data_IF_993304264977
#
_entry.id   IF_993304264977
#
_cell.length_a   1.000
_cell.length_b   1.000
_cell.length_c   1.000
_cell.angle_alpha   90.00
_cell.angle_beta   90.00
_cell.angle_gamma   90.00
#
_symmetry.space_group_name_H-M   'P 1'
#
loop_
_entity.id
_entity.type
_entity.pdbx_description
1 polymer ?
#
# COMPACT_ATOMS: atom_id res chain seq x y z
N UNK A 1 -43.66 18.23 19.46
CA UNK A 1 -42.25 18.90 19.90
C UNK A 1 -41.34 18.03 20.46
N UNK A 2 -40.44 17.63 19.96
CA UNK A 2 -38.55 17.97 19.96
C UNK A 2 -38.14 16.75 21.30
N UNK A 3 -36.54 16.62 21.74
CA UNK A 3 -36.25 16.20 20.75
C UNK A 3 -35.21 15.15 21.06
N UNK A 4 -34.83 14.60 19.85
CA UNK A 4 -33.76 13.61 19.82
C UNK A 4 -32.68 13.92 20.50
N UNK A 5 -31.74 12.93 21.21
CA UNK A 5 -30.68 13.07 21.65
C UNK A 5 -29.46 11.37 21.98
N UNK A 6 -29.60 10.53 20.52
CA UNK A 6 -28.50 10.30 20.64
C UNK A 6 -27.02 10.36 20.61
N UNK A 7 -26.73 11.01 21.61
CA UNK A 7 -25.47 11.40 21.97
C UNK A 7 -24.61 10.16 22.00
N UNK A 8 -24.34 9.43 20.68
CA UNK A 8 -22.96 7.98 20.44
C UNK A 8 -21.94 9.12 21.06
N UNK A 9 -21.72 8.59 21.95
CA UNK A 9 -20.43 8.97 23.36
C UNK A 9 -19.09 8.42 22.15
N UNK A 10 -18.79 8.95 21.17
CA UNK A 10 -17.79 8.77 20.18
C UNK A 10 -16.14 9.15 21.48
N UNK A 11 -15.98 8.47 22.20
CA UNK A 11 -15.07 8.97 23.20
C UNK A 11 -13.70 9.80 22.84
N UNK A 12 -13.72 11.20 23.04
CA UNK A 12 -13.10 12.23 22.99
C UNK A 12 -11.51 11.67 22.55
N UNK A 13 -11.05 11.52 21.40
CA UNK A 13 -9.54 10.98 21.27
C UNK A 13 -8.79 12.01 22.17
N UNK A 14 -7.77 11.65 22.85
CA UNK A 14 -6.30 12.70 23.19
C UNK A 14 -5.91 12.88 22.09
N UNK A 15 -6.05 14.32 21.90
CA UNK A 15 -5.10 15.01 20.86
C UNK A 15 -3.71 14.10 20.35
N UNK A 16 -3.70 13.70 19.23
CA UNK A 16 -2.65 12.75 18.74
C UNK A 16 -1.52 13.89 18.71
N UNK A 17 -0.36 13.81 19.18
CA UNK A 17 0.51 14.81 18.91
C UNK A 17 0.94 15.18 17.29
N UNK A 18 1.16 16.72 17.54
CA UNK A 18 1.11 16.39 15.78
C UNK A 18 2.62 16.14 15.15
N UNK A 19 3.73 16.00 16.13
CA UNK A 19 4.60 16.24 15.67
C UNK A 19 4.99 14.03 15.23
N UNK A 20 4.05 13.48 16.00
CA UNK A 20 3.91 12.26 15.49
C UNK A 20 3.19 11.96 14.14
N UNK A 21 2.25 13.20 13.71
CA UNK A 21 1.70 13.03 12.34
C UNK A 21 2.41 13.44 11.31
N UNK A 22 3.50 14.32 11.62
CA UNK A 22 4.53 15.01 11.02
C UNK A 22 5.54 13.90 10.39
N UNK A 23 6.02 12.93 11.47
CA UNK A 23 6.85 11.67 11.40
C UNK A 23 5.97 10.60 10.40
N UNK A 24 4.90 10.35 10.72
CA UNK A 24 4.15 9.62 10.14
C UNK A 24 3.89 10.24 8.29
N UNK A 25 3.38 11.56 7.92
CA UNK A 25 3.35 11.72 7.16
C UNK A 25 4.94 11.81 5.94
N UNK A 26 5.72 12.27 6.83
CA UNK A 26 7.26 11.71 6.15
C UNK A 26 7.93 10.50 5.75
N UNK A 27 7.04 9.39 6.25
CA UNK A 27 7.44 8.01 6.01
C UNK A 27 6.54 7.54 4.84
N UNK A 28 5.12 7.92 4.51
CA UNK A 28 4.46 7.74 3.90
C UNK A 28 5.53 8.09 2.94
N UNK A 29 5.95 9.70 2.19
CA UNK A 29 6.50 10.75 1.50
C UNK A 29 7.71 9.42 1.23
N UNK A 30 8.50 8.81 2.24
CA UNK A 30 9.87 8.44 1.91
C UNK A 30 9.50 6.93 1.09
N UNK A 31 8.19 5.82 1.15
CA UNK A 31 7.49 5.46 0.80
C UNK A 31 7.83 5.63 -0.58
N UNK A 32 6.78 6.47 -1.21
CA UNK A 32 6.32 6.71 -2.25
C UNK A 32 7.59 7.11 -3.29
N UNK A 33 8.30 7.62 -2.51
CA UNK A 33 9.63 7.94 -3.67
C UNK A 33 10.63 6.68 -3.59
N UNK A 34 10.76 5.88 -2.72
CA UNK A 34 11.18 4.62 -2.90
C UNK A 34 10.48 4.12 -3.82
N UNK A 35 9.48 3.79 -3.92
CA UNK A 35 8.23 3.10 -4.81
C UNK A 35 8.39 3.71 -6.63
N UNK A 36 8.30 4.75 -6.47
CA UNK A 36 9.01 5.64 -8.01
C UNK A 36 10.15 5.17 -8.26
N UNK A 37 11.55 5.02 -7.60
CA UNK A 37 12.90 5.15 -7.66
C UNK A 37 12.91 3.50 -8.08
N UNK A 38 11.89 2.51 -7.53
CA UNK A 38 11.99 1.01 -7.78
C UNK A 38 11.63 0.96 -9.15
N UNK A 39 10.41 1.65 -9.49
CA UNK A 39 9.22 1.22 -10.64
C UNK A 39 10.27 2.29 -12.06
N UNK A 40 11.43 3.22 -11.47
CA UNK A 40 12.67 3.62 -12.66
C UNK A 40 13.45 2.74 -13.27
N UNK A 41 13.57 2.06 -12.42
CA UNK A 41 14.54 1.18 -12.05
C UNK A 41 14.50 -0.24 -13.41
N UNK A 42 12.76 -0.56 -12.67
CA UNK A 42 12.24 -1.91 -13.54
C UNK A 42 12.27 -1.07 -15.30
N UNK A 43 12.05 -0.18 -15.37
CA UNK A 43 11.90 0.42 -16.37
C UNK A 43 12.78 0.71 -17.41
N UNK A 44 13.34 1.18 -16.84
CA UNK A 44 15.04 1.11 -17.07
C UNK A 44 15.80 -0.21 -17.85
N UNK A 45 15.29 -1.01 -16.78
CA UNK A 45 16.18 -2.56 -16.93
C UNK A 45 15.24 -3.48 -18.17
N UNK A 46 13.90 -2.97 -18.52
CA UNK A 46 13.35 -3.49 -19.16
C UNK A 46 13.61 -2.79 -20.86
N UNK A 47 14.06 -1.44 -20.44
CA UNK A 47 14.08 -0.84 -21.92
C UNK A 47 15.49 -1.29 -22.62
N UNK A 48 16.40 -1.67 -21.47
CA UNK A 48 18.21 -2.18 -21.80
C UNK A 48 17.51 -3.46 -22.53
N UNK A 49 16.71 -4.60 -21.93
CA UNK A 49 16.36 -5.50 -22.40
C UNK A 49 15.67 -5.35 -24.07
N UNK A 50 14.79 -4.52 -24.47
CA UNK A 50 13.94 -4.33 -24.85
C UNK A 50 14.98 -3.48 -26.06
N UNK A 51 16.10 -2.59 -26.16
CA UNK A 51 16.91 -2.14 -27.04
C UNK A 51 17.51 -3.20 -27.29
N UNK A 52 18.02 -4.44 -27.10
CA UNK A 52 19.34 -5.38 -27.40
C UNK A 52 18.55 -6.39 -28.21
N UNK A 53 18.55 -6.25 -29.67
CA UNK A 53 17.84 -7.54 -30.40
C UNK A 53 18.49 -8.56 -30.06
N UNK A 54 18.39 -9.74 -29.78
CA UNK A 54 19.03 -10.84 -29.41
C UNK A 54 19.19 -11.87 -31.16
N UNK A 55 20.22 -11.48 -31.80
CA UNK A 55 20.56 -12.62 -33.15
C UNK A 55 20.99 -13.68 -32.83
N UNK A 56 21.62 -13.93 -31.82
CA UNK A 56 22.77 -15.45 -31.67
C UNK A 56 22.10 -16.13 -30.69
N UNK A 57 22.38 -16.93 -30.61
CA UNK A 57 21.46 -18.03 -29.40
C UNK A 57 22.59 -17.50 -28.14
N UNK A 58 23.72 -17.02 -27.99
CA UNK A 58 24.42 -16.70 -26.85
C UNK A 58 23.69 -15.30 -26.08
N UNK A 59 23.31 -14.81 -26.98
CA UNK A 59 22.72 -13.46 -26.87
C UNK A 59 21.05 -13.70 -26.08
N UNK A 60 20.23 -14.74 -26.97
CA UNK A 60 18.78 -14.94 -26.58
C UNK A 60 18.89 -15.43 -24.94
N UNK A 61 20.30 -16.77 -24.48
CA UNK A 61 20.70 -17.30 -23.28
C UNK A 61 21.07 -15.67 -22.61
N UNK A 62 21.54 -14.97 -22.84
CA UNK A 62 21.87 -13.17 -21.89
C UNK A 62 20.54 -12.87 -21.36
N UNK A 63 19.76 -12.61 -22.38
CA UNK A 63 18.35 -11.99 -22.31
C UNK A 63 17.35 -12.73 -21.75
N UNK A 64 17.72 -14.15 -21.50
CA UNK A 64 16.77 -14.72 -20.77
C UNK A 64 17.34 -15.00 -18.85
N UNK A 65 18.47 -14.65 -18.79
CA UNK A 65 19.35 -14.29 -17.46
C UNK A 65 18.47 -13.22 -17.16
N UNK A 66 19.14 -12.02 -18.01
CA UNK A 66 18.72 -10.51 -17.97
C UNK A 66 17.00 -10.87 -17.47
N UNK A 67 16.01 -11.32 -18.02
CA UNK A 67 15.15 -11.33 -17.39
C UNK A 67 14.36 -12.58 -16.44
N UNK A 68 15.22 -13.29 -16.15
CA UNK A 68 14.76 -13.87 -14.80
C UNK A 68 15.25 -13.14 -13.53
N UNK A 69 16.47 -12.08 -13.73
CA UNK A 69 16.96 -11.03 -13.17
C UNK A 69 15.81 -10.27 -12.55
N UNK A 70 15.23 -9.75 -13.75
CA UNK A 70 14.73 -8.80 -13.92
C UNK A 70 12.84 -8.86 -13.48
N UNK A 71 12.65 -10.51 -13.49
CA UNK A 71 11.38 -10.97 -12.42
C UNK A 71 11.67 -11.12 -10.92
N UNK A 72 13.15 -11.77 -10.48
CA UNK A 72 13.06 -11.85 -9.32
C UNK A 72 13.20 -10.13 -8.33
N UNK A 73 14.20 -9.42 -9.34
CA UNK A 73 13.69 -7.67 -8.51
C UNK A 73 12.43 -7.47 -8.81
N UNK A 74 11.69 -7.43 -9.67
CA UNK A 74 10.19 -7.12 -9.52
C UNK A 74 9.52 -7.58 -8.50
N UNK A 75 9.43 -9.20 -7.89
CA UNK A 75 9.14 -9.96 -6.72
C UNK A 75 9.66 -9.10 -5.87
N UNK A 76 10.93 -9.46 -5.54
CA UNK A 76 11.33 -8.07 -4.34
C UNK A 76 10.63 -7.35 -3.92
N UNK A 77 10.46 -6.07 -4.22
CA UNK A 77 9.69 -4.71 -4.81
C UNK A 77 8.47 -5.14 -4.38
N UNK A 78 7.66 -6.37 -5.21
CA UNK A 78 6.46 -6.17 -4.62
C UNK A 78 6.10 -6.87 -2.75
N UNK A 79 7.04 -7.95 -2.42
CA UNK A 79 7.37 -8.13 -1.43
C UNK A 79 7.38 -7.07 -0.43
N UNK A 80 8.43 -6.23 -0.84
CA UNK A 80 9.00 -5.05 0.37
C UNK A 80 7.24 -4.42 0.10
N UNK A 81 6.89 -3.96 -0.90
CA UNK A 81 5.81 -3.04 -0.98
C UNK A 81 4.29 -4.09 -0.08
N UNK A 82 4.18 -4.98 -0.12
CA UNK A 82 3.04 -5.59 0.66
C UNK A 82 3.33 -5.55 2.30
N UNK A 83 4.39 -5.34 2.63
CA UNK A 83 4.75 -5.19 4.19
C UNK A 83 4.54 -3.58 4.46
N UNK A 84 4.62 -2.73 3.18
CA UNK A 84 4.53 -1.59 3.94
C UNK A 84 3.03 -1.42 3.59
N UNK A 85 2.29 -1.71 2.55
CA UNK A 85 0.76 -1.41 2.73
C UNK A 85 0.35 -1.89 3.80
N UNK A 86 0.45 -3.21 4.12
CA UNK A 86 0.39 -3.40 5.85
C UNK A 86 0.59 -2.45 6.91
N UNK A 87 1.30 -2.03 7.09
CA UNK A 87 1.68 -0.75 8.32
C UNK A 87 0.59 0.46 8.12
N UNK A 88 0.69 0.76 6.48
CA UNK A 88 -0.26 2.41 6.15
C UNK A 88 -1.61 1.63 6.21
N UNK A 89 -1.67 0.37 6.40
CA UNK A 89 -3.41 0.37 6.67
C UNK A 89 -3.37 0.35 8.13
N UNK A 90 -2.69 0.01 8.95
CA UNK A 90 -2.78 -0.38 10.66
C UNK A 90 -2.69 1.28 11.13
N UNK A 91 -2.09 2.07 10.50
CA UNK A 91 -2.18 3.83 10.52
C UNK A 91 -3.23 4.30 10.11
N UNK A 92 -3.92 3.88 8.87
CA UNK A 92 -5.19 4.34 8.29
C UNK A 92 -6.12 3.80 9.08
N UNK A 93 -6.65 2.93 9.80
CA UNK A 93 -7.40 2.14 10.98
C UNK A 93 -7.32 2.75 12.15
N UNK A 94 -6.15 2.97 12.71
CA UNK A 94 -5.81 4.12 13.50
C UNK A 94 -6.33 5.18 13.54
N UNK A 95 -5.55 5.94 12.48
CA UNK A 95 -6.54 7.36 12.42
C UNK A 95 -7.66 7.80 12.00
N UNK A 96 -8.80 6.30 11.47
CA UNK A 96 -10.40 6.56 11.83
C UNK A 96 -10.65 6.36 13.00
N UNK A 97 -9.83 5.72 14.31
CA UNK A 97 -10.23 5.69 15.25
C UNK A 97 -10.83 4.10 15.51
N UNK A 98 -10.44 3.39 15.01
CA UNK A 98 -10.51 1.52 15.32
C UNK A 98 -8.81 1.37 16.26
N UNK A 99 -8.77 2.19 17.34
CA UNK A 99 -7.56 1.53 18.35
C UNK A 99 -7.54 -0.07 18.43
N UNK A 100 -6.85 -0.50 18.30
CA UNK A 100 -6.20 -1.98 18.94
C UNK A 100 -6.95 -2.72 19.63
N UNK A 101 -7.49 -2.11 20.78
CA UNK A 101 -8.38 -2.68 21.46
C UNK A 101 -9.71 -3.12 21.32
N UNK A 102 -9.84 -4.09 20.59
CA UNK A 102 -10.59 -5.10 20.10
C UNK A 102 -11.32 -4.59 19.00
N UNK A 103 -11.36 -4.80 18.37
CA UNK A 103 -12.23 -5.08 16.82
C UNK A 103 -13.52 -6.03 17.55
N UNK A 104 -14.59 -5.39 18.12
CA UNK A 104 -15.86 -5.87 18.07
C UNK A 104 -16.59 -7.23 16.71
N UNK A 105 -16.81 -8.08 16.68
CA UNK A 105 -17.19 -8.94 15.48
C UNK A 105 -18.28 -7.91 14.26
N UNK A 106 -18.90 -7.29 15.31
CA UNK A 106 -19.89 -6.76 14.64
C UNK A 106 -18.98 -5.20 13.75
N UNK A 107 -18.02 -4.92 14.33
CA UNK A 107 -17.09 -3.78 13.80
C UNK A 107 -16.19 -4.29 12.35
N UNK A 108 -16.04 -5.62 12.98
CA UNK A 108 -15.38 -6.15 12.03
C UNK A 108 -16.07 -6.52 10.49
N UNK A 109 -17.77 -7.18 11.01
CA UNK A 109 -18.23 -7.35 9.61
C UNK A 109 -19.21 -5.59 8.83
N UNK A 110 -18.99 -4.63 9.77
CA UNK A 110 -19.18 -3.32 9.20
C UNK A 110 -18.19 -2.58 8.41
N UNK A 111 -17.18 -3.48 8.94
CA UNK A 111 -15.61 -2.43 7.69
C UNK A 111 -15.17 -3.41 6.61
N UNK A 112 -15.58 -5.21 6.96
CA UNK A 112 -15.50 -5.60 5.75
C UNK A 112 -16.48 -5.50 4.28
N UNK A 113 -18.22 -5.30 5.19
CA UNK A 113 -18.75 -4.73 4.10
C UNK A 113 -18.83 -3.36 3.52
N UNK A 114 -18.18 -2.26 4.10
CA UNK A 114 -17.76 -1.06 3.47
C UNK A 114 -16.84 -0.96 2.74
N UNK A 115 -15.88 -2.01 2.34
CA UNK A 115 -14.40 -2.57 1.94
C UNK A 115 -15.25 -2.42 0.43
N UNK A 116 -16.06 -4.05 0.77
CA UNK A 116 -16.85 -4.81 -0.56
C UNK A 116 -17.75 -3.85 -1.60
N UNK A 117 -18.56 -3.01 -0.68
CA UNK A 117 -18.82 -1.90 -1.31
C UNK A 117 -18.10 -0.98 -1.88
N UNK A 118 -17.21 -0.41 -1.63
CA UNK A 118 -16.08 0.63 -2.47
C UNK A 118 -15.34 -0.48 -3.49
N UNK A 119 -14.76 -1.50 -3.31
CA UNK A 119 -14.30 -1.83 -4.87
C UNK A 119 -15.59 -2.32 -5.29
N UNK A 120 -16.88 -2.48 -5.03
CA UNK A 120 -18.15 -2.25 -5.79
C UNK A 120 -18.23 -1.68 -6.88
N UNK A 121 -17.96 -0.02 -6.21
CA UNK A 121 -17.77 1.15 -6.49
C UNK A 121 -16.80 1.55 -7.78
N UNK A 122 -15.57 1.04 -7.61
CA UNK A 122 -14.55 1.04 -8.31
C UNK A 122 -13.93 0.23 -9.19
N UNK A 123 -14.87 -0.78 -9.62
CA UNK A 123 -15.35 -2.03 -10.69
C UNK A 123 -16.28 -1.25 -12.35
N UNK A 124 -16.51 0.09 -12.24
CA UNK A 124 -17.09 0.77 -13.18
C UNK A 124 -16.53 1.81 -13.86
#
# INVERSE_FOLDING_TARGET
MSKSAATSNRASRPPVDALQYEKLAFSALELCERQGRQLAKLVAFAATIHATPALTAGQRHSQRNLLELFVDTAEDYQRTQEHEVELFKVIALNAKGFSESHLTADEAIELLTEARTQAASTSH
#
